data_IF_007217815575
#
_entry.id   IF_007217815575
#
_cell.length_a   1.000
_cell.length_b   1.000
_cell.length_c   1.000
_cell.angle_alpha   90.00
_cell.angle_beta   90.00
_cell.angle_gamma   90.00
#
_symmetry.space_group_name_H-M   'P 1'
#
loop_
_entity.id
_entity.type
_entity.pdbx_description
1 polymer ?
#
# COMPACT_ATOMS: atom_id res chain seq x y z
N UNK A 1 24.34 -8.91 13.03
CA UNK A 1 24.44 -7.70 13.07
C UNK A 1 23.83 -7.28 14.04
N UNK A 2 24.41 -5.83 14.78
CA UNK A 2 23.00 -5.05 15.44
C UNK A 2 22.87 -4.14 14.59
N UNK A 3 21.64 -3.47 14.71
CA UNK A 3 20.58 -2.67 14.10
C UNK A 3 19.98 -1.88 15.06
N UNK A 4 19.48 -0.56 14.26
CA UNK A 4 18.67 0.19 15.07
C UNK A 4 17.60 0.29 14.40
N UNK A 5 16.10 0.16 15.19
CA UNK A 5 15.02 0.15 14.45
C UNK A 5 14.01 1.40 15.51
N UNK A 6 13.62 2.44 13.67
CA UNK A 6 12.83 3.45 14.38
C UNK A 6 11.30 3.21 14.16
N UNK A 7 10.59 3.49 14.83
CA UNK A 7 9.25 3.47 14.61
C UNK A 7 9.17 1.50 14.79
N UNK A 8 8.44 1.20 16.36
CA UNK A 8 7.83 0.17 16.42
C UNK A 8 6.23 -0.29 15.94
N UNK A 9 5.66 0.32 15.59
CA UNK A 9 4.21 -0.52 15.34
C UNK A 9 4.49 -1.35 14.18
N UNK A 10 3.31 -2.27 13.49
CA UNK A 10 2.70 -3.00 13.57
C UNK A 10 3.70 -3.83 12.63
N UNK A 11 4.45 -3.13 11.65
CA UNK A 11 5.38 -3.92 10.70
C UNK A 11 6.86 -3.34 11.53
N UNK A 12 7.47 -2.12 12.13
CA UNK A 12 8.91 -2.24 12.60
C UNK A 12 8.55 -3.03 13.92
N UNK A 13 7.95 -3.71 14.47
CA UNK A 13 8.00 -4.15 15.38
C UNK A 13 8.23 -5.76 15.34
N UNK A 14 7.41 -6.02 13.90
CA UNK A 14 7.12 -7.59 13.68
C UNK A 14 8.66 -8.00 12.96
N UNK A 15 9.16 -6.77 12.30
CA UNK A 15 10.43 -6.61 11.27
C UNK A 15 11.39 -6.76 12.63
N UNK A 16 11.67 -5.92 13.85
CA UNK A 16 12.35 -6.07 15.15
C UNK A 16 12.33 -7.28 15.64
N UNK A 17 10.62 -8.15 15.78
CA UNK A 17 11.13 -9.33 16.34
C UNK A 17 11.50 -10.83 15.34
N UNK A 18 11.28 -10.50 14.00
CA UNK A 18 11.74 -11.18 13.36
C UNK A 18 13.52 -11.24 13.01
N UNK A 19 14.43 -10.34 13.32
CA UNK A 19 15.64 -9.93 13.30
C UNK A 19 16.17 -9.99 14.72
N UNK A 20 15.17 -10.18 15.58
CA UNK A 20 16.36 -10.81 16.95
C UNK A 20 15.84 -12.45 17.07
N UNK A 21 14.93 -12.93 16.13
CA UNK A 21 14.80 -14.13 16.10
C UNK A 21 15.98 -15.29 15.19
N UNK A 22 16.12 -14.40 13.93
CA UNK A 22 17.45 -14.31 13.02
C UNK A 22 18.73 -14.28 13.72
N UNK A 23 18.78 -14.03 15.01
CA UNK A 23 20.02 -13.73 15.90
C UNK A 23 21.03 -12.47 15.42
N UNK A 24 20.12 -11.26 15.32
CA UNK A 24 20.17 -10.08 14.95
C UNK A 24 20.18 -9.23 16.41
N UNK A 25 21.04 -8.85 16.76
CA UNK A 25 20.90 -7.12 17.94
C UNK A 25 20.38 -6.00 17.99
N UNK A 26 18.76 -5.96 17.66
CA UNK A 26 18.30 -5.07 17.75
C UNK A 26 17.94 -4.08 18.54
N UNK A 27 17.92 -2.97 18.44
CA UNK A 27 17.60 -1.75 19.80
C UNK A 27 16.59 -1.24 19.20
N UNK A 28 15.56 -0.76 19.71
CA UNK A 28 14.24 -0.25 18.90
C UNK A 28 13.84 0.83 19.78
N UNK A 29 13.35 2.16 19.07
CA UNK A 29 12.76 3.05 19.59
C UNK A 29 11.62 3.33 19.12
N UNK A 30 10.50 4.02 19.69
CA UNK A 30 9.20 4.43 19.70
C UNK A 30 8.90 5.61 20.21
N UNK A 31 7.89 6.44 19.46
CA UNK A 31 7.44 7.61 20.87
C UNK A 31 6.76 6.97 21.93
N UNK A 32 5.92 6.02 21.55
CA UNK A 32 5.44 5.19 23.01
C UNK A 32 6.71 4.38 23.66
N UNK A 33 6.00 4.97 24.82
CA UNK A 33 7.57 4.14 25.58
C UNK A 33 7.47 3.35 26.22
N UNK A 34 5.76 2.43 26.15
CA UNK A 34 5.97 1.18 26.34
C UNK A 34 6.19 0.12 25.30
N UNK A 35 6.91 0.44 24.34
CA UNK A 35 6.95 -0.65 23.28
C UNK A 35 8.38 -0.13 22.93
N UNK A 36 8.73 0.77 23.24
CA UNK A 36 10.60 1.19 23.60
C UNK A 36 11.75 0.42 24.04
N UNK A 37 13.06 0.36 23.62
CA UNK A 37 14.18 -0.17 24.03
C UNK A 37 14.95 0.96 24.72
N UNK A 38 14.20 2.22 24.26
CA UNK A 38 15.60 3.94 24.99
C UNK A 38 14.40 5.04 24.58
N UNK A 39 14.70 5.70 25.40
CA UNK A 39 14.11 6.96 25.48
C UNK A 39 14.25 7.98 24.42
N UNK A 40 15.25 8.13 23.51
CA UNK A 40 15.82 9.07 22.75
C UNK A 40 16.14 8.22 21.05
N UNK A 41 16.56 8.88 20.18
CA UNK A 41 16.99 8.57 19.02
C UNK A 41 18.72 8.52 19.39
N UNK A 42 18.89 9.41 20.43
CA UNK A 42 20.37 9.79 20.87
C UNK A 42 20.37 8.42 21.63
N UNK A 43 19.76 7.88 22.59
CA UNK A 43 20.02 7.27 23.27
C UNK A 43 20.26 5.54 22.46
N UNK A 44 19.19 5.28 21.12
CA UNK A 44 19.80 5.06 20.27
C UNK A 44 20.95 4.56 19.73
N UNK A 45 21.20 5.35 19.03
CA UNK A 45 22.60 5.82 18.45
C UNK A 45 23.58 5.15 19.36
N UNK A 46 23.82 5.87 20.85
CA UNK A 46 24.83 5.87 21.65
C UNK A 46 24.51 4.02 21.66
N UNK A 47 23.53 3.14 22.07
CA UNK A 47 23.99 1.88 22.60
C UNK A 47 24.36 0.81 21.15
N UNK A 48 24.14 1.90 19.88
CA UNK A 48 24.94 0.91 18.44
C UNK A 48 26.35 1.15 18.42
N UNK A 49 27.08 -0.10 18.13
CA UNK A 49 28.34 0.25 17.47
C UNK A 49 28.75 0.31 16.32
N UNK A 50 29.29 1.44 16.12
CA UNK A 50 29.97 1.85 14.92
C UNK A 50 30.58 1.04 13.73
N UNK A 51 30.48 0.97 12.69
CA UNK A 51 29.56 2.15 11.61
C UNK A 51 28.44 0.90 12.22
N UNK A 52 27.20 1.83 12.15
CA UNK A 52 26.19 1.88 12.83
C UNK A 52 25.14 1.53 11.52
N UNK A 53 23.56 0.97 11.36
CA UNK A 53 23.05 0.77 10.67
C UNK A 53 21.60 1.25 11.28
N UNK A 54 20.77 2.39 10.87
CA UNK A 54 19.29 2.72 11.71
C UNK A 54 18.46 2.53 10.56
N UNK A 55 17.19 1.70 10.81
CA UNK A 55 16.45 1.34 9.72
C UNK A 55 14.94 2.01 10.57
N UNK A 56 14.64 3.13 9.56
CA UNK A 56 13.49 3.44 9.83
C UNK A 56 11.84 3.33 9.06
N UNK A 57 10.79 2.74 10.34
CA UNK A 57 9.49 2.47 9.99
C UNK A 57 8.67 3.41 10.05
N UNK A 58 8.72 4.77 10.16
CA UNK A 58 7.78 5.75 10.14
C UNK A 58 6.76 6.05 9.16
N UNK A 59 5.92 6.78 9.70
CA UNK A 59 4.81 7.40 8.87
C UNK A 59 5.44 8.01 7.48
N UNK A 60 5.51 8.41 6.53
CA UNK A 60 6.03 9.23 5.43
C UNK A 60 5.61 10.38 5.49
N UNK A 61 6.38 11.35 4.87
CA UNK A 61 6.71 12.74 4.57
C UNK A 61 7.50 13.46 5.78
N UNK A 62 6.38 13.88 6.75
CA UNK A 62 7.05 15.32 7.77
C UNK A 62 7.40 14.19 8.64
N UNK A 63 7.03 13.00 9.39
CA UNK A 63 8.19 12.22 10.66
C UNK A 63 8.88 11.43 9.44
N UNK A 64 9.17 11.23 8.71
CA UNK A 64 10.31 10.40 7.87
C UNK A 64 11.34 11.41 7.62
N UNK A 65 11.28 12.75 7.41
CA UNK A 65 11.84 13.43 7.03
C UNK A 65 12.88 14.38 8.38
N UNK A 66 11.88 14.14 9.18
CA UNK A 66 12.15 14.62 10.79
C UNK A 66 13.36 13.72 11.29
N UNK A 67 12.95 12.67 11.34
CA UNK A 67 13.50 11.62 11.86
C UNK A 67 15.18 11.39 10.99
N UNK A 68 14.93 11.23 9.64
CA UNK A 68 16.35 11.36 9.12
C UNK A 68 17.17 12.59 9.11
N UNK A 69 16.77 13.71 9.53
CA UNK A 69 17.37 14.77 9.83
C UNK A 69 17.74 14.82 11.35
N UNK A 70 17.09 13.99 12.48
CA UNK A 70 17.73 13.83 13.50
C UNK A 70 18.53 12.89 13.40
N UNK A 71 18.50 11.54 12.79
CA UNK A 71 19.67 10.92 12.46
C UNK A 71 20.94 10.92 12.16
N UNK A 72 20.79 12.14 11.16
CA UNK A 72 22.41 12.85 10.30
C UNK A 72 22.88 13.81 11.19
N UNK A 73 22.60 14.41 12.01
CA UNK A 73 22.93 14.96 12.80
C UNK A 73 23.78 14.25 14.54
N UNK A 74 23.13 12.91 14.70
CA UNK A 74 23.47 12.02 15.58
C UNK A 74 24.23 11.03 15.06
N UNK A 75 24.55 10.32 13.60
CA UNK A 75 25.29 9.47 13.08
C UNK A 75 26.78 10.13 12.16
N UNK A 76 27.73 9.03 12.24
CA UNK A 76 29.05 9.55 12.09
C UNK A 76 28.95 8.70 10.64
N UNK A 77 30.23 9.30 9.61
CA UNK A 77 30.57 9.13 8.19
C UNK A 77 30.86 7.40 8.83
N UNK A 78 29.88 6.55 7.52
CA UNK A 78 30.26 5.41 7.21
C UNK A 78 29.33 4.82 7.97
N UNK A 79 28.10 5.46 8.97
CA UNK A 79 26.89 5.26 9.38
C UNK A 79 25.80 4.97 7.89
N UNK A 80 24.82 4.33 8.17
CA UNK A 80 23.85 3.86 7.10
C UNK A 80 22.78 3.69 8.20
N UNK A 81 21.72 5.04 7.13
CA UNK A 81 19.94 5.19 7.38
C UNK A 81 19.20 4.36 6.13
N UNK A 82 18.64 3.46 6.90
CA UNK A 82 17.55 2.73 6.02
C UNK A 82 15.74 3.24 6.20
N UNK A 83 15.59 3.77 4.80
CA UNK A 83 14.46 4.26 5.23
C UNK A 83 13.37 3.05 4.81
N UNK A 84 12.70 2.45 5.21
CA UNK A 84 11.74 1.08 4.88
C UNK A 84 10.33 1.65 5.47
N UNK A 85 10.08 2.73 5.21
CA UNK A 85 8.70 3.18 5.09
C UNK A 85 7.74 2.85 3.93
N UNK A 86 6.89 3.76 3.76
CA UNK A 86 6.15 3.83 2.15
C UNK A 86 6.25 5.51 1.98
N UNK A 87 7.49 6.06 1.79
CA UNK A 87 7.94 7.39 1.08
C UNK A 87 7.69 7.33 -0.24
N UNK A 88 7.72 8.77 -0.61
CA UNK A 88 8.13 8.96 -2.01
C UNK A 88 9.53 8.38 -2.69
N UNK A 89 9.83 8.39 -3.73
CA UNK A 89 11.01 7.95 -4.12
C UNK A 89 11.87 9.38 -4.33
N UNK A 90 11.45 10.50 -4.75
CA UNK A 90 11.62 11.67 -5.02
C UNK A 90 12.31 12.31 -3.49
N UNK A 91 11.57 12.20 -2.45
CA UNK A 91 12.01 12.35 -0.93
C UNK A 91 13.08 11.65 -0.72
N UNK A 92 13.58 10.51 -1.09
CA UNK A 92 14.90 9.40 -1.16
C UNK A 92 16.12 10.00 -1.42
N UNK A 93 15.84 10.63 -2.63
CA UNK A 93 16.92 11.33 -3.16
C UNK A 93 17.60 12.55 -2.48
N UNK A 94 16.60 13.23 -2.24
CA UNK A 94 17.14 14.33 -1.09
C UNK A 94 17.72 14.10 0.20
N UNK A 95 17.18 13.00 0.84
CA UNK A 95 17.56 12.25 2.39
C UNK A 95 19.24 11.79 1.65
N UNK A 96 19.03 10.63 0.96
CA UNK A 96 20.34 10.82 0.46
C UNK A 96 21.62 11.56 0.21
N UNK A 97 21.11 12.70 -0.26
CA UNK A 97 22.38 13.98 -0.96
C UNK A 97 22.44 14.77 0.64
N UNK A 98 21.60 14.76 1.56
CA UNK A 98 21.63 15.70 2.21
C UNK A 98 22.32 14.68 3.47
N UNK A 99 22.65 13.16 3.57
CA UNK A 99 23.92 12.64 4.56
C UNK A 99 24.73 12.64 3.56
N UNK A 100 24.65 12.33 2.63
CA UNK A 100 26.25 12.16 1.97
C UNK A 100 27.27 13.13 2.31
N UNK A 101 26.71 14.62 2.42
CA UNK A 101 27.32 15.38 2.97
C UNK A 101 28.33 15.14 4.50
N UNK A 102 27.90 14.61 4.78
CA UNK A 102 28.04 14.03 5.81
C UNK A 102 29.03 12.81 6.41
N UNK A 103 29.03 11.82 4.86
CA UNK A 103 29.84 10.95 4.73
C UNK A 103 28.34 9.43 5.16
N UNK A 104 27.55 9.92 5.43
CA UNK A 104 26.75 9.11 6.18
C UNK A 104 25.56 8.04 4.41
N UNK A 105 25.51 6.78 4.44
CA UNK A 105 25.05 6.21 3.53
C UNK A 105 23.65 6.25 3.82
N UNK A 106 22.67 6.40 2.56
CA UNK A 106 21.42 5.66 2.75
C UNK A 106 21.05 4.66 1.54
N UNK A 107 19.53 4.02 2.10
CA UNK A 107 19.06 2.89 1.37
C UNK A 107 17.80 2.79 1.29
N UNK A 108 16.81 2.92 0.48
CA UNK A 108 15.51 3.55 0.50
C UNK A 108 15.08 1.52 0.15
N UNK A 109 14.05 1.40 0.77
CA UNK A 109 13.75 -0.25 1.15
C UNK A 109 12.17 -0.37 1.12
N UNK A 110 11.50 -0.19 -0.43
CA UNK A 110 10.02 -0.76 -0.03
C UNK A 110 10.33 -1.94 0.64
N UNK A 111 9.15 -2.39 1.36
CA UNK A 111 8.52 -3.31 2.35
C UNK A 111 6.91 -3.98 2.02
N UNK A 112 7.12 -5.38 1.62
CA UNK A 112 5.86 -6.10 1.12
C UNK A 112 5.87 -7.11 1.86
N UNK A 113 4.77 -7.49 2.46
CA UNK A 113 4.41 -8.66 3.03
C UNK A 113 3.20 -8.39 4.51
N UNK A 114 2.75 -6.96 4.71
CA UNK A 114 2.13 -6.68 6.06
C UNK A 114 2.08 -7.58 7.31
N UNK A 115 0.97 -8.00 7.71
CA UNK A 115 1.27 -8.44 9.13
C UNK A 115 1.94 -9.52 9.30
N UNK A 116 1.74 -10.32 7.82
CA UNK A 116 1.96 -11.60 7.55
C UNK A 116 3.56 -11.65 7.53
N UNK A 117 4.48 -10.96 7.33
CA UNK A 117 6.00 -10.89 7.23
C UNK A 117 6.62 -11.31 8.28
N UNK A 118 5.77 -11.45 9.61
CA UNK A 118 6.75 -12.21 10.78
C UNK A 118 7.04 -13.39 10.36
N UNK A 119 5.69 -13.70 10.15
CA UNK A 119 6.06 -15.40 9.85
C UNK A 119 6.18 -16.01 7.88
N UNK A 120 6.20 -15.06 7.10
CA UNK A 120 6.20 -15.90 5.93
C UNK A 120 7.56 -15.06 5.70
N UNK A 121 8.17 -13.72 5.68
CA UNK A 121 8.77 -12.66 5.34
C UNK A 121 8.32 -11.96 5.13
N UNK A 122 9.33 -10.92 4.40
CA UNK A 122 8.92 -9.50 3.12
C UNK A 122 9.47 -9.89 2.23
N UNK A 123 8.35 -9.22 1.26
CA UNK A 123 9.58 -9.01 -0.15
C UNK A 123 10.17 -7.80 -0.21
N UNK A 124 11.64 -7.66 -0.66
CA UNK A 124 12.19 -5.98 -0.09
C UNK A 124 12.41 -6.16 -1.54
N UNK A 125 12.06 -4.68 -1.64
CA UNK A 125 12.86 -3.79 -2.85
C UNK A 125 13.80 -2.39 -2.47
N UNK A 126 14.88 -2.63 -3.03
CA UNK A 126 16.21 -1.94 -2.55
C UNK A 126 16.53 -0.84 -3.51
N UNK A 127 16.85 0.52 -3.03
CA UNK A 127 17.45 1.32 -3.76
C UNK A 127 18.97 1.93 -3.03
N UNK A 128 20.00 2.14 -3.69
CA UNK A 128 21.18 2.44 -3.06
C UNK A 128 22.76 2.33 -3.52
N UNK A 129 23.28 2.83 -3.00
CA UNK A 129 25.05 1.77 -3.31
C UNK A 129 25.25 0.80 -3.24
N UNK A 130 25.35 0.22 -4.29
CA UNK A 130 25.86 -1.31 -3.96
C UNK A 130 26.68 -1.95 -2.68
N UNK A 131 27.86 -0.81 -2.31
CA UNK A 131 28.70 -1.29 -0.94
C UNK A 131 27.76 -1.25 0.32
N UNK A 132 26.16 -0.04 0.63
CA UNK A 132 25.57 -0.10 1.46
C UNK A 132 24.77 -1.09 1.11
N UNK A 133 24.10 -1.70 0.28
CA UNK A 133 23.18 -2.87 -0.15
C UNK A 133 24.01 -4.34 0.19
N UNK A 134 25.20 -4.72 -0.47
CA UNK A 134 26.01 -5.68 0.16
C UNK A 134 26.20 -5.83 1.45
N UNK A 135 26.63 -4.31 2.43
CA UNK A 135 26.43 -4.73 3.99
C UNK A 135 25.71 -4.97 4.56
N UNK A 136 24.43 -4.69 3.96
CA UNK A 136 23.09 -4.95 4.78
C UNK A 136 22.27 -6.25 4.42
N UNK A 137 22.77 -7.11 3.34
CA UNK A 137 22.68 -8.44 3.21
C UNK A 137 21.99 -9.02 4.25
N UNK A 138 23.09 -9.58 5.13
CA UNK A 138 22.38 -10.50 6.46
C UNK A 138 21.31 -10.09 6.94
N UNK A 139 20.73 -8.83 6.54
CA UNK A 139 19.56 -7.93 7.55
C UNK A 139 18.36 -8.54 6.70
N UNK A 140 18.65 -8.23 5.13
CA UNK A 140 17.67 -8.67 3.89
C UNK A 140 17.78 -10.19 4.29
N UNK A 141 18.66 -10.78 4.18
CA UNK A 141 18.26 -12.25 4.12
C UNK A 141 17.22 -12.80 5.37
N UNK A 142 17.44 -12.33 6.67
CA UNK A 142 16.51 -12.36 7.61
C UNK A 142 15.23 -12.07 7.56
N UNK A 143 14.68 -10.83 6.66
CA UNK A 143 13.79 -10.53 6.57
C UNK A 143 12.92 -10.92 5.46
N UNK A 144 13.62 -11.13 4.23
CA UNK A 144 12.79 -12.02 3.41
C UNK A 144 12.61 -13.41 3.69
N UNK A 145 11.69 -14.03 2.51
CA UNK A 145 11.34 -14.91 2.38
C UNK A 145 12.47 -16.24 2.62
N UNK A 146 11.97 -17.24 2.57
CA UNK A 146 13.29 -18.72 2.62
C UNK A 146 13.00 -18.73 1.15
N UNK A 147 13.88 -19.21 0.41
CA UNK A 147 14.56 -19.42 -0.52
C UNK A 147 15.58 -18.31 -1.30
N UNK A 148 15.25 -17.87 -2.84
CA UNK A 148 16.10 -17.03 -3.58
C UNK A 148 15.25 -15.91 -4.01
N UNK A 149 13.95 -15.82 -3.76
CA UNK A 149 13.21 -14.48 -4.64
C UNK A 149 12.93 -13.85 -3.02
N UNK A 150 12.25 -13.04 -3.34
CA UNK A 150 11.65 -12.08 -1.88
C UNK A 150 12.69 -10.77 -1.89
N UNK A 151 14.14 -11.01 -2.55
CA UNK A 151 14.55 -9.46 -2.37
C UNK A 151 15.28 -9.16 -3.97
N UNK A 152 15.71 -7.75 -3.88
CA UNK A 152 15.73 -7.04 -4.89
C UNK A 152 16.68 -6.05 -4.93
N UNK A 153 17.69 -5.85 -5.38
CA UNK A 153 18.51 -4.44 -5.46
C UNK A 153 18.42 -3.90 -6.73
N UNK A 154 16.80 -3.10 -6.58
CA UNK A 154 16.37 -2.31 -7.83
C UNK A 154 16.86 -1.24 -8.62
N UNK A 155 18.46 -0.97 -7.95
CA UNK A 155 18.99 0.29 -8.21
C UNK A 155 19.51 1.30 -7.14
N UNK A 156 19.51 2.34 -8.14
CA UNK A 156 20.59 3.73 -6.68
C UNK A 156 19.24 4.41 -6.29
N UNK A 157 19.76 4.83 -5.39
CA UNK A 157 18.63 5.56 -4.38
C UNK A 157 17.13 5.93 -4.88
N UNK A 158 16.24 5.54 -4.37
CA UNK A 158 14.28 5.75 -4.98
C UNK A 158 14.51 4.57 -5.73
N UNK A 159 14.83 3.84 -5.80
CA UNK A 159 14.66 2.80 -7.36
C UNK A 159 13.73 1.75 -6.61
N UNK A 160 14.36 1.43 -4.85
CA UNK A 160 13.11 0.21 -3.94
C UNK A 160 11.67 0.97 -3.76
N UNK A 161 11.39 2.20 -3.38
CA UNK A 161 10.46 2.83 -3.03
C UNK A 161 9.80 2.98 -4.61
N UNK A 162 10.49 3.20 -5.71
CA UNK A 162 10.05 3.74 -7.24
C UNK A 162 9.29 2.28 -7.26
N UNK A 163 9.97 0.80 -7.25
CA UNK A 163 9.70 -0.15 -7.22
C UNK A 163 8.33 -0.78 -6.54
N UNK A 164 8.44 -0.58 -5.08
CA UNK A 164 7.06 -0.55 -4.22
C UNK A 164 5.57 0.32 -4.56
N UNK A 165 6.14 1.31 -5.22
CA UNK A 165 5.07 1.69 -5.54
C UNK A 165 4.40 1.41 -6.44
N UNK A 166 4.95 1.17 -7.71
CA UNK A 166 4.57 0.15 -9.16
C UNK A 166 3.81 -0.58 -8.33
N UNK A 167 4.14 -1.82 -7.39
CA UNK A 167 3.98 -2.74 -7.19
C UNK A 167 2.48 -2.59 -6.86
N UNK A 168 2.14 -1.47 -5.40
CA UNK A 168 1.08 -1.35 -5.01
C UNK A 168 0.05 -0.84 -6.15
N UNK A 169 0.84 0.02 -7.29
CA UNK A 169 -0.49 0.15 -8.60
C UNK A 169 -1.26 -1.08 -8.90
N UNK A 170 0.07 -1.99 -9.04
CA UNK A 170 -0.64 -3.07 -9.71
C UNK A 170 -1.45 -3.65 -8.75
N UNK A 171 -1.39 -4.06 -7.31
CA UNK A 171 -2.23 -4.14 -6.58
C UNK A 171 -3.49 -3.67 -6.20
N UNK A 172 -3.70 -2.27 -7.02
CA UNK A 172 -4.97 -1.51 -6.42
C UNK A 172 -5.79 -2.32 -8.16
N UNK A 173 -5.10 -2.17 -9.12
CA UNK A 173 -5.70 -3.12 -10.06
C UNK A 173 -6.55 -4.16 -10.33
N UNK A 174 -5.33 -5.11 -9.30
CA UNK A 174 -5.91 -6.55 -9.27
C UNK A 174 -6.78 -6.77 -7.53
N UNK A 175 -6.63 -6.04 -6.99
CA UNK A 175 -8.25 -5.62 -6.02
C UNK A 175 -9.20 -5.36 -6.88
N UNK A 176 -9.62 -4.33 -7.63
CA UNK A 176 -10.48 -3.88 -8.43
C UNK A 176 -11.07 -4.97 -9.27
N UNK A 177 -9.65 -5.35 -10.11
CA UNK A 177 -10.62 -6.61 -10.95
C UNK A 177 -11.73 -7.80 -10.12
N UNK A 178 -11.01 -7.98 -8.87
CA UNK A 178 -11.38 -9.00 -8.18
C UNK A 178 -12.68 -8.32 -7.65
N UNK A 179 -12.74 -7.21 -7.50
CA UNK A 179 -14.01 -6.63 -6.70
C UNK A 179 -15.00 -6.66 -8.00
N UNK A 180 -14.79 -6.49 -9.14
CA UNK A 180 -15.93 -6.52 -10.11
C UNK A 180 -15.97 -7.36 -10.53
N UNK A 181 -15.15 -8.51 -10.57
CA UNK A 181 -15.88 -9.95 -10.65
C UNK A 181 -16.96 -10.59 -9.70
N UNK A 182 -16.55 -10.52 -8.35
CA UNK A 182 -17.20 -10.51 -7.45
C UNK A 182 -18.58 -9.93 -7.53
N UNK A 183 -18.53 -8.45 -8.13
CA UNK A 183 -20.37 -7.85 -7.84
C UNK A 183 -20.95 -8.18 -8.85
N UNK A 184 -20.39 -8.70 -10.18
CA UNK A 184 -21.31 -9.10 -11.11
C UNK A 184 -21.19 -10.37 -11.29
N UNK A 185 -21.03 -11.39 -10.08
CA UNK A 185 -21.30 -12.85 -9.88
C UNK A 185 -22.71 -13.13 -9.25
N UNK A 186 -22.50 -12.08 -8.05
CA UNK A 186 -22.91 -11.41 -6.84
C UNK A 186 -24.56 -10.93 -7.46
N UNK A 187 -24.47 -10.44 -8.73
CA UNK A 187 -25.65 -9.78 -9.09
C UNK A 187 -26.38 -10.80 -10.34
N UNK A 188 -25.71 -11.99 -10.44
CA UNK A 188 -26.00 -12.64 -11.64
C UNK A 188 -26.96 -14.50 -10.65
N UNK A 189 -28.61 -14.75 -11.66
CA UNK A 189 -29.03 -15.77 -11.14
C UNK A 189 -28.44 -17.06 -11.47
N UNK A 190 -27.17 -16.73 -12.30
CA UNK A 190 -26.61 -18.14 -13.34
C UNK A 190 -26.19 -18.75 -12.08
N UNK A 191 -24.79 -18.20 -11.07
CA UNK A 191 -24.45 -18.54 -10.29
C UNK A 191 -24.76 -18.42 -8.96
N UNK A 192 -24.94 -19.38 -8.24
CA UNK A 192 -25.56 -19.85 -7.08
C UNK A 192 -24.09 -19.99 -6.17
N UNK A 193 -23.06 -20.60 -5.87
CA UNK A 193 -22.37 -20.37 -5.48
C UNK A 193 -21.00 -19.32 -5.88
N UNK A 194 -21.04 -17.72 -5.27
CA UNK A 194 -19.94 -16.77 -5.85
C UNK A 194 -18.70 -17.17 -5.10
N UNK A 195 -18.94 -17.51 -3.46
CA UNK A 195 -17.62 -18.07 -3.03
C UNK A 195 -17.19 -18.80 -3.20
N UNK A 196 -17.86 -20.49 -3.10
CA UNK A 196 -17.36 -21.48 -3.99
C UNK A 196 -16.18 -21.53 -5.10
N UNK A 197 -17.00 -20.35 -5.73
CA UNK A 197 -16.42 -19.99 -7.03
C UNK A 197 -15.10 -19.51 -7.21
N UNK A 198 -14.68 -18.22 -6.50
CA UNK A 198 -13.55 -17.49 -6.07
C UNK A 198 -12.87 -19.08 -5.23
N UNK A 199 -13.22 -19.72 -4.51
CA UNK A 199 -12.21 -20.70 -3.51
C UNK A 199 -11.71 -21.29 -4.55
N UNK A 200 -12.27 -22.05 -5.54
CA UNK A 200 -11.95 -22.98 -6.61
C UNK A 200 -10.94 -22.67 -7.68
N UNK A 201 -11.02 -21.29 -7.68
CA UNK A 201 -9.31 -20.59 -8.54
C UNK A 201 -8.44 -20.28 -7.76
N UNK A 202 -8.40 -20.44 -6.48
CA UNK A 202 -7.35 -20.70 -5.50
C UNK A 202 -5.70 -21.44 -5.97
N UNK A 203 -6.49 -22.97 -6.85
CA UNK A 203 -5.29 -23.69 -7.65
C UNK A 203 -5.91 -24.06 -9.26
N UNK A 204 -5.12 -24.42 -9.88
CA UNK A 204 -4.81 -24.46 -10.83
C UNK A 204 -5.84 -23.16 -11.91
N UNK A 205 -5.95 -21.93 -11.52
CA UNK A 205 -6.09 -21.29 -12.58
C UNK A 205 -5.09 -20.25 -12.49
N UNK A 206 -5.10 -19.49 -14.06
CA UNK A 206 -4.05 -18.12 -13.65
C UNK A 206 -4.22 -17.09 -13.12
N UNK A 207 -5.28 -16.77 -12.65
CA UNK A 207 -5.38 -15.38 -11.35
C UNK A 207 -5.00 -16.17 -9.78
N UNK A 208 -4.52 -17.28 -9.73
CA UNK A 208 -4.10 -17.26 -8.65
C UNK A 208 -3.25 -16.67 -7.74
N UNK A 209 -3.77 -16.12 -6.64
CA UNK A 209 -2.81 -15.33 -5.76
C UNK A 209 -2.86 -14.72 -4.43
N UNK A 210 -1.80 -14.55 -3.84
CA UNK A 210 -2.39 -14.15 -2.58
C UNK A 210 -3.16 -13.27 -1.99
N UNK A 211 -3.81 -12.25 -2.89
CA UNK A 211 -5.03 -11.29 -2.83
C UNK A 211 -6.06 -12.48 -3.15
N UNK A 212 -6.21 -13.11 -4.17
CA UNK A 212 -7.06 -13.93 -3.99
C UNK A 212 -7.25 -14.72 -2.80
N UNK A 213 -6.75 -15.49 -1.99
CA UNK A 213 -6.60 -15.98 -1.05
C UNK A 213 -7.50 -15.53 0.21
N UNK A 214 -6.75 -14.23 0.62
CA UNK A 214 -6.92 -13.00 1.30
C UNK A 214 -8.41 -12.63 0.67
N UNK A 215 -9.47 -12.77 0.28
CA UNK A 215 -10.77 -12.37 -0.28
C UNK A 215 -11.44 -13.44 0.17
N UNK A 216 -11.26 -14.62 -0.23
CA UNK A 216 -11.62 -16.39 -0.02
C UNK A 216 -11.75 -16.22 1.26
N UNK A 217 -10.84 -15.58 2.41
CA UNK A 217 -10.97 -15.78 4.01
C UNK A 217 -11.71 -14.70 4.40
N UNK A 218 -11.85 -13.82 3.50
CA UNK A 218 -13.03 -12.82 4.04
C UNK A 218 -14.09 -13.23 3.81
N UNK A 219 -15.26 -13.76 2.61
CA UNK A 219 -15.82 -14.39 2.41
C UNK A 219 -16.10 -15.60 3.35
N UNK A 220 -15.01 -16.33 3.60
CA UNK A 220 -15.35 -17.22 4.65
C UNK A 220 -15.67 -16.38 6.19
N UNK A 221 -15.44 -15.10 6.46
CA UNK A 221 -15.95 -15.08 7.65
C UNK A 221 -17.18 -13.91 7.15
N UNK A 222 -17.49 -13.42 5.95
CA UNK A 222 -19.00 -12.87 5.58
C UNK A 222 -18.71 -12.80 4.56
N UNK A 223 -19.89 -14.04 4.04
CA UNK A 223 -20.18 -14.07 2.26
C UNK A 223 -20.51 -13.35 1.83
N UNK A 224 -21.30 -12.56 1.88
CA UNK A 224 -21.89 -11.60 1.25
C UNK A 224 -21.09 -10.09 1.48
N UNK A 225 -20.12 -9.76 2.44
CA UNK A 225 -19.89 -8.68 2.93
C UNK A 225 -20.80 -7.62 3.26
N UNK A 226 -21.87 -7.64 4.18
CA UNK A 226 -22.69 -7.08 4.40
C UNK A 226 -22.78 -5.93 5.92
N UNK A 227 -21.51 -6.97 6.70
CA UNK A 227 -20.81 -5.81 7.78
C UNK A 227 -20.00 -4.64 7.10
N UNK A 228 -19.44 -4.90 5.53
CA UNK A 228 -18.60 -3.82 5.25
C UNK A 228 -19.38 -2.45 4.65
N UNK A 229 -19.02 -1.73 4.65
CA UNK A 229 -19.11 -0.67 4.14
C UNK A 229 -18.18 -0.17 3.03
N UNK A 230 -18.78 0.10 1.42
CA UNK A 230 -18.03 0.42 0.36
C UNK A 230 -17.04 1.36 0.91
N UNK A 231 -16.58 1.31 0.92
CA UNK A 231 -15.88 2.82 0.96
C UNK A 231 -14.39 2.43 1.63
N UNK A 232 -13.26 2.96 0.01
CA UNK A 232 -11.89 2.96 -0.05
C UNK A 232 -11.12 3.89 0.66
N UNK A 233 -10.05 3.94 1.33
CA UNK A 233 -9.01 4.94 1.09
C UNK A 233 -7.61 4.89 0.43
N UNK A 234 -6.94 5.28 0.05
CA UNK A 234 -5.64 4.97 -0.79
C UNK A 234 -4.63 5.87 0.09
N UNK A 235 -3.75 5.01 -0.02
CA UNK A 235 -2.63 5.44 0.94
C UNK A 235 -1.45 6.12 0.28
N UNK A 236 -1.59 6.57 -0.52
CA UNK A 236 -0.80 7.29 -1.70
C UNK A 236 0.05 6.53 -2.65
N UNK A 237 0.14 5.69 -2.78
CA UNK A 237 1.03 5.44 -3.99
C UNK A 237 0.21 5.16 -4.96
N UNK A 238 -0.89 4.86 -4.94
CA UNK A 238 -1.80 4.38 -6.31
C UNK A 238 -1.88 6.05 -6.71
N UNK A 239 -1.46 6.69 -6.17
CA UNK A 239 -1.72 8.28 -6.95
C UNK A 239 -0.42 8.59 -7.47
N UNK A 240 1.02 8.10 -6.64
CA UNK A 240 2.49 8.38 -7.26
C UNK A 240 2.45 7.42 -8.46
N UNK A 241 1.82 6.09 -8.57
CA UNK A 241 2.16 5.64 -9.62
C UNK A 241 1.40 6.03 -10.52
N UNK A 242 0.12 6.82 -10.91
CA UNK A 242 -0.32 7.47 -11.78
C UNK A 242 0.25 8.60 -12.13
N UNK A 243 0.66 9.20 -11.08
CA UNK A 243 1.90 10.54 -11.16
C UNK A 243 3.07 10.34 -11.92
N UNK A 244 3.41 9.26 -11.65
CA UNK A 244 4.83 9.26 -12.30
C UNK A 244 4.38 8.57 -13.99
N UNK A 245 3.66 7.74 -13.94
CA UNK A 245 3.19 7.29 -15.43
C UNK A 245 2.76 8.53 -16.65
N UNK A 246 1.96 9.42 -15.97
CA UNK A 246 2.10 10.98 -16.73
C UNK A 246 3.52 11.74 -16.80
N UNK A 247 4.28 11.64 -15.99
CA UNK A 247 5.57 11.81 -15.99
C UNK A 247 6.28 11.17 -17.15
N UNK A 248 6.24 10.09 -17.14
CA UNK A 248 6.63 9.11 -18.19
C UNK A 248 6.15 8.90 -19.31
N UNK A 249 5.25 9.59 -19.61
CA UNK A 249 4.24 9.41 -20.67
C UNK A 249 3.56 7.71 -21.17
N UNK A 250 3.59 6.91 -19.82
CA UNK A 250 3.38 6.03 -20.07
C UNK A 250 1.59 5.61 -19.61
N UNK A 251 0.76 5.07 -20.35
CA UNK A 251 -0.36 4.54 -20.41
C UNK A 251 -0.79 3.72 -19.19
N UNK A 252 -1.11 4.16 -18.20
CA UNK A 252 -2.12 3.03 -17.21
C UNK A 252 -3.36 2.92 -17.16
N UNK A 253 -4.56 2.68 -18.01
CA UNK A 253 -5.40 3.14 -17.80
C UNK A 253 -6.41 2.11 -16.84
N UNK A 254 -5.68 0.63 -16.33
CA UNK A 254 -5.90 0.19 -15.11
C UNK A 254 -6.37 0.58 -13.42
N UNK A 255 -4.51 0.38 -13.49
CA UNK A 255 -4.45 1.27 -12.64
C UNK A 255 -5.21 2.52 -12.28
N UNK A 256 -5.45 3.61 -13.37
CA UNK A 256 -6.50 4.91 -12.95
C UNK A 256 -7.12 4.56 -12.79
N UNK A 257 -8.07 3.52 -13.65
CA UNK A 257 -9.30 3.11 -13.22
C UNK A 257 -9.76 2.70 -11.54
N UNK A 258 -9.10 1.83 -11.40
CA UNK A 258 -8.79 1.27 -9.96
C UNK A 258 -8.18 2.53 -9.08
N UNK A 259 -7.72 3.26 -8.74
CA UNK A 259 -7.58 4.90 -8.64
C UNK A 259 -8.72 5.82 -8.38
N UNK A 260 -9.62 5.54 -9.09
CA UNK A 260 -11.04 6.54 -9.33
C UNK A 260 -11.95 5.56 -8.50
N UNK A 261 -12.03 4.27 -8.86
CA UNK A 261 -13.17 3.47 -8.30
C UNK A 261 -13.18 4.03 -6.83
N UNK A 262 -11.62 4.20 -5.86
CA UNK A 262 -11.50 4.81 -4.57
C UNK A 262 -11.77 5.64 -4.35
N UNK A 263 -12.34 6.93 -5.41
CA UNK A 263 -12.47 8.34 -4.87
C UNK A 263 -14.06 8.38 -4.76
N UNK A 264 -14.46 7.54 -6.25
CA UNK A 264 -16.03 7.29 -5.99
C UNK A 264 -16.38 6.84 -5.08
N UNK A 265 -15.56 5.91 -4.63
CA UNK A 265 -16.36 4.99 -3.34
C UNK A 265 -16.41 6.14 -2.07
N UNK A 266 -15.77 7.09 -1.82
CA UNK A 266 -16.10 8.06 -0.47
C UNK A 266 -17.27 9.46 -1.05
N UNK A 267 -17.85 8.95 -2.26
CA UNK A 267 -18.50 10.60 -2.66
C UNK A 267 -20.04 9.51 -2.55
N UNK A 268 -20.86 9.95 -1.30
CA UNK A 268 -22.60 9.37 -1.11
C UNK A 268 -23.23 10.33 -2.26
N UNK A 269 -23.11 11.36 -2.77
CA UNK A 269 -23.68 12.06 -3.72
C UNK A 269 -22.61 12.75 -4.70
N UNK A 270 -22.65 12.59 -5.63
CA UNK A 270 -21.83 12.73 -6.91
C UNK A 270 -22.02 14.08 -7.26
N UNK A 271 -21.17 15.21 -7.58
CA UNK A 271 -21.82 16.30 -8.01
C UNK A 271 -21.40 16.33 -9.36
N UNK A 272 -20.13 15.93 -9.74
CA UNK A 272 -20.64 15.36 -11.66
C UNK A 272 -21.91 14.59 -11.82
N UNK A 273 -22.31 13.33 -11.37
CA UNK A 273 -23.55 13.29 -11.95
C UNK A 273 -24.79 13.77 -11.50
N UNK A 274 -24.75 15.02 -10.61
CA UNK A 274 -25.69 15.86 -10.44
C UNK A 274 -25.42 16.76 -11.72
N UNK A 275 -24.54 17.38 -12.04
CA UNK A 275 -24.31 17.92 -13.57
C UNK A 275 -24.77 17.39 -14.66
N UNK A 276 -24.66 15.99 -14.56
CA UNK A 276 -24.73 15.27 -15.65
C UNK A 276 -26.84 15.45 -16.03
N UNK A 277 -27.00 14.89 -14.71
CA UNK A 277 -28.66 14.53 -14.38
C UNK A 277 -29.19 16.34 -15.45
N UNK A 278 -28.42 16.89 -14.55
CA UNK A 278 -29.29 18.19 -14.79
C UNK A 278 -29.19 18.63 -16.30
N UNK A 279 -27.83 18.24 -16.80
CA UNK A 279 -27.82 18.73 -18.22
C UNK A 279 -28.87 17.67 -19.38
N UNK A 280 -28.89 16.58 -18.58
CA UNK A 280 -29.54 16.00 -19.06
C UNK A 280 -31.14 15.91 -19.53
N UNK A 281 -31.85 16.46 -18.03
CA UNK A 281 -32.90 17.13 -17.95
C UNK A 281 -33.19 18.21 -18.71
N UNK A 282 -32.30 19.40 -18.81
CA UNK A 282 -32.32 20.64 -19.75
C UNK A 282 -32.53 20.42 -21.20
N UNK A 283 -31.81 19.83 -22.04
CA UNK A 283 -31.43 19.28 -23.26
C UNK A 283 -32.75 18.10 -23.57
N UNK A 284 -32.86 17.17 -23.00
CA UNK A 284 -34.19 16.31 -23.42
C UNK A 284 -35.13 15.79 -22.68
N UNK A 285 -35.31 16.72 -21.47
CA UNK A 285 -36.69 16.28 -20.75
C UNK A 285 -36.03 15.45 -19.98
N UNK A 286 -35.19 14.85 -19.68
CA UNK A 286 -34.74 13.39 -18.83
C UNK A 286 -35.70 13.54 -16.90
N UNK A 287 -36.20 12.77 -16.89
CA UNK A 287 -36.58 12.44 -15.33
C UNK A 287 -35.12 13.04 -14.25
N UNK A 288 -35.50 13.56 -13.46
CA UNK A 288 -34.13 14.05 -12.12
C UNK A 288 -34.60 13.47 -10.85
N UNK A 289 -34.14 12.80 -10.19
CA UNK A 289 -34.25 12.28 -8.99
C UNK A 289 -34.06 13.88 -7.49
N UNK A 290 -34.96 13.76 -7.45
CA UNK A 290 -34.48 15.20 -6.02
C UNK A 290 -34.23 14.43 -4.92
N UNK A 291 -33.33 15.18 -4.02
CA UNK A 291 -33.04 15.57 -2.67
C UNK A 291 -34.30 15.29 -1.81
N UNK A 292 -35.36 15.33 -2.01
CA UNK A 292 -35.98 14.74 -1.20
C UNK A 292 -37.47 14.13 -1.89
N UNK A 293 -37.04 13.19 -2.53
CA UNK A 293 -37.59 11.54 -2.89
C UNK A 293 -38.68 12.16 -3.98
N UNK A 294 -38.85 13.12 -4.55
CA UNK A 294 -39.97 13.50 -5.87
C UNK A 294 -39.31 13.47 -6.80
N UNK A 295 -39.41 12.11 -7.56
CA UNK A 295 -39.22 12.34 -9.31
C UNK A 295 -40.20 13.16 -9.81
N UNK A 296 -39.61 14.26 -10.71
CA UNK A 296 -39.98 14.93 -11.36
C UNK A 296 -40.84 14.48 -12.83
N UNK A 297 -42.17 14.75 -12.97
CA UNK A 297 -42.25 13.95 -14.56
C UNK A 297 -41.55 14.55 -15.71
N UNK A 298 -40.59 13.26 -16.27
CA UNK A 298 -39.76 13.68 -17.18
C UNK A 298 -41.45 13.16 -18.55
N UNK A 299 -40.89 13.79 -19.41
CA UNK A 299 -42.33 12.60 -20.64
C UNK A 299 -41.38 11.04 -20.78
N UNK A 300 -41.93 10.36 -21.04
CA UNK A 300 -41.06 8.99 -21.31
C UNK A 300 -40.88 8.87 -22.90
N UNK A 301 -39.49 8.77 -22.86
CA UNK A 301 -38.62 8.62 -23.80
C UNK A 301 -38.90 7.31 -23.94
N UNK A 302 -39.24 6.84 -25.53
CA UNK A 302 -39.60 5.27 -25.59
C UNK A 302 -38.13 4.67 -25.79
N UNK A 303 -37.95 3.55 -25.15
CA UNK A 303 -37.12 2.86 -25.59
C UNK A 303 -35.54 2.25 -24.44
N UNK A 304 -35.58 3.18 -23.05
CA UNK A 304 -34.75 2.81 -22.30
C UNK A 304 -35.30 1.37 -21.90
N UNK A 305 -35.01 0.25 -22.27
CA UNK A 305 -34.95 -1.34 -21.02
C UNK A 305 -34.39 -1.09 -20.04
N UNK A 306 -35.11 -0.13 -18.83
CA UNK A 306 -34.39 -0.06 -17.53
C UNK A 306 -33.89 -1.50 -16.69
N UNK A 307 -32.41 -1.43 -16.85
CA UNK A 307 -31.84 -2.30 -15.76
C UNK A 307 -32.58 -2.32 -14.37
N UNK A 308 -32.85 -3.75 -14.20
CA UNK A 308 -33.83 -3.56 -12.70
C UNK A 308 -32.94 -3.36 -11.70
N UNK A 309 -33.07 -2.40 -10.77
CA UNK A 309 -32.38 -2.00 -9.72
C UNK A 309 -31.97 -3.31 -9.14
N UNK A 310 -30.75 -3.81 -8.13
CA UNK A 310 -30.18 -4.56 -7.25
C UNK A 310 -30.83 -4.94 -6.58
N UNK A 311 -31.44 -6.15 -6.85
CA UNK A 311 -32.54 -6.68 -5.67
C UNK A 311 -32.70 -5.62 -4.17
N UNK A 312 -33.61 -5.31 -3.80
CA UNK A 312 -33.75 -5.20 -2.27
C UNK A 312 -33.75 -6.95 -1.54
N UNK A 313 -32.33 -6.27 -0.83
CA UNK A 313 -32.41 -8.24 -0.01
C UNK A 313 -33.31 -8.08 1.42
N UNK A 314 -34.38 -7.54 1.20
CA UNK A 314 -35.52 -7.59 2.43
C UNK A 314 -36.68 -8.80 1.77
N UNK A 315 -36.26 -10.11 1.73
CA UNK A 315 -37.32 -11.22 1.99
C UNK A 315 -35.88 -12.64 2.69
#
# INVERSE_FOLDING_TARGET
MQIGMVGLGKMGGNMAERLRRGGHDVVGYDRDPEISDVTSLKELVERLQAPRVVWVMVPAGKPTQSTVDDLGELLDAGDIVVDGGNSHYGDDQKHAAELAERGIGFVDCGVSGGVWGLQNGYALMCGGSQADVERLMPIFDTLKPEGEDGFVHAGDVGAGHFAKMVHNGIEYGMMQAFAEGWELLEASDVVKDVKGSFSSWRTGTVIRSWLLDLLVRALDDDEHLDELRGYAQDSGEGRWTVQAAVDHAVPLPVITAALYARFASRQDDSPAMKVVAALRNQFGGHAISSTEGSTGMGADAPGADVIPPARDRDR
#
